data_IF_361422499270
#
_entry.id   IF_361422499270
#
_cell.length_a   1.000
_cell.length_b   1.000
_cell.length_c   1.000
_cell.angle_alpha   90.00
_cell.angle_beta   90.00
_cell.angle_gamma   90.00
#
_symmetry.space_group_name_H-M   'P 1'
#
loop_
_entity.id
_entity.type
_entity.pdbx_description
1 polymer ?
#
# COMPACT_ATOMS: atom_id res chain seq x y z
N UNK A 1 24.30 8.62 8.44
CA UNK A 1 23.17 7.77 9.18
C UNK A 1 21.85 9.32 9.57
N UNK A 2 20.55 10.05 8.23
CA UNK A 2 20.02 10.59 8.16
C UNK A 2 18.61 9.81 8.25
N UNK A 3 17.96 10.98 9.15
CA UNK A 3 16.84 10.16 9.48
C UNK A 3 16.04 10.99 8.41
N UNK A 4 14.80 10.87 7.36
CA UNK A 4 13.90 11.38 6.74
C UNK A 4 12.47 11.80 7.84
N UNK A 5 13.08 13.47 8.28
CA UNK A 5 11.85 13.54 8.63
C UNK A 5 10.91 14.23 7.40
N UNK A 6 9.51 13.77 7.88
CA UNK A 6 8.73 14.76 6.68
C UNK A 6 8.42 16.12 7.10
N UNK A 7 8.83 16.83 6.49
CA UNK A 7 7.84 18.44 7.00
C UNK A 7 6.66 18.89 6.96
N UNK A 8 6.67 19.79 7.99
CA UNK A 8 5.58 19.75 8.57
C UNK A 8 4.02 20.39 7.07
N UNK A 9 3.31 19.93 7.16
CA UNK A 9 2.06 19.70 6.19
C UNK A 9 1.23 21.20 5.56
N UNK A 10 2.02 22.06 5.87
CA UNK A 10 1.10 23.18 5.60
C UNK A 10 1.97 24.05 4.49
N UNK A 11 2.80 23.39 3.89
CA UNK A 11 3.16 23.88 1.80
C UNK A 11 3.22 23.25 0.92
N UNK A 12 2.46 22.56 0.89
CA UNK A 12 1.53 22.16 -0.73
C UNK A 12 1.44 22.99 -1.76
N UNK A 13 1.80 24.30 -1.32
CA UNK A 13 1.51 24.93 -2.58
C UNK A 13 2.96 24.46 -4.01
N UNK A 14 2.54 24.21 -5.15
CA UNK A 14 3.11 24.03 -6.40
C UNK A 14 4.67 24.29 -6.32
N UNK A 15 4.73 22.54 -6.12
CA UNK A 15 5.64 21.21 -7.09
C UNK A 15 4.77 19.75 -6.66
N UNK A 16 4.65 19.48 -7.96
CA UNK A 16 3.82 18.17 -7.87
C UNK A 16 5.01 17.64 -6.91
N UNK A 17 4.59 16.39 -5.83
CA UNK A 17 6.03 15.97 -5.40
C UNK A 17 6.73 15.35 -6.29
N UNK A 18 7.66 15.70 -6.73
CA UNK A 18 8.66 14.94 -7.57
C UNK A 18 8.53 13.57 -7.71
N UNK A 19 8.38 13.35 -8.85
CA UNK A 19 7.28 12.27 -9.23
C UNK A 19 8.46 10.87 -9.16
N UNK A 20 8.60 10.37 -8.01
CA UNK A 20 8.78 8.85 -8.12
C UNK A 20 8.19 8.39 -8.35
N UNK A 21 9.23 7.29 -9.18
CA UNK A 21 9.01 6.38 -9.98
C UNK A 21 9.22 5.15 -9.30
N UNK A 22 7.54 4.63 -9.07
CA UNK A 22 7.72 3.02 -8.11
C UNK A 22 7.82 2.03 -9.37
N UNK A 23 8.52 0.86 -9.27
CA UNK A 23 8.10 -0.49 -9.96
C UNK A 23 7.84 -1.26 -9.17
N UNK A 24 7.09 -2.44 -9.65
CA UNK A 24 6.42 -3.32 -9.64
C UNK A 24 6.34 -4.06 -10.54
N UNK A 25 7.25 -5.42 -10.01
CA UNK A 25 7.52 -6.26 -11.61
C UNK A 25 5.82 -7.49 -11.43
N UNK A 26 5.63 -7.80 -10.21
CA UNK A 26 4.61 -8.99 -10.05
C UNK A 26 3.33 -8.27 -10.74
N UNK A 27 2.18 -9.51 -11.13
CA UNK A 27 1.13 -9.17 -11.77
C UNK A 27 0.43 -8.86 -10.35
N UNK A 28 -0.22 -7.47 -10.09
CA UNK A 28 -1.09 -7.36 -8.92
C UNK A 28 -2.16 -7.79 -8.85
N UNK A 29 -2.80 -8.80 -10.20
CA UNK A 29 -4.12 -9.58 -10.37
C UNK A 29 -4.37 -10.58 -9.99
N UNK A 30 -2.82 -10.95 -9.73
CA UNK A 30 -2.59 -12.71 -9.10
C UNK A 30 -1.68 -12.36 -7.76
N UNK A 31 -2.77 -12.24 -7.02
CA UNK A 31 -2.86 -11.91 -5.87
C UNK A 31 -2.28 -13.43 -4.68
N UNK A 32 -1.47 -14.02 -5.25
CA UNK A 32 -1.00 -15.05 -5.03
C UNK A 32 0.09 -14.81 -4.13
N UNK A 33 0.93 -13.46 -4.61
CA UNK A 33 2.42 -14.03 -3.79
C UNK A 33 3.02 -12.69 -3.21
N UNK A 34 3.63 -12.97 -2.57
CA UNK A 34 4.50 -11.68 -1.93
C UNK A 34 5.55 -10.91 -2.82
N UNK A 35 5.34 -9.65 -2.67
CA UNK A 35 6.32 -8.74 -3.28
C UNK A 35 7.00 -7.23 -3.08
N UNK A 36 7.57 -7.15 -3.70
CA UNK A 36 8.23 -5.62 -3.31
C UNK A 36 8.52 -5.01 -4.59
N UNK A 37 8.18 -3.30 -3.95
CA UNK A 37 8.33 -1.84 -4.27
C UNK A 37 9.36 -1.86 -4.69
N UNK A 38 10.59 -1.17 -5.96
CA UNK A 38 11.58 -0.72 -5.72
C UNK A 38 11.20 0.73 -5.96
N UNK A 39 12.37 1.42 -5.52
CA UNK A 39 11.91 3.03 -6.21
C UNK A 39 12.64 3.28 -7.31
N UNK A 40 13.10 4.43 -8.10
CA UNK A 40 13.66 4.48 -9.29
C UNK A 40 15.37 4.30 -9.27
N UNK A 41 16.18 4.31 -7.83
CA UNK A 41 17.40 3.75 -8.32
C UNK A 41 17.53 2.06 -7.76
N UNK A 42 16.44 1.13 -7.88
CA UNK A 42 15.75 -0.27 -7.84
C UNK A 42 15.94 -0.33 -6.37
N UNK A 43 15.94 0.32 -4.94
CA UNK A 43 15.95 0.19 -4.16
C UNK A 43 14.46 -0.56 -3.82
N UNK A 44 14.64 -1.51 -2.47
CA UNK A 44 13.67 -1.73 -2.03
C UNK A 44 13.44 -0.79 -0.77
N UNK A 45 11.94 -0.72 -1.44
CA UNK A 45 11.31 0.89 -0.29
C UNK A 45 9.81 0.22 0.38
N UNK A 46 9.21 -0.82 -0.16
CA UNK A 46 7.83 -1.26 0.90
C UNK A 46 7.98 -3.06 -0.05
N UNK A 47 7.38 -3.56 1.09
CA UNK A 47 6.87 -5.12 0.78
C UNK A 47 5.18 -5.17 0.36
N UNK A 48 4.90 -5.78 -0.22
CA UNK A 48 3.62 -6.29 -0.30
C UNK A 48 3.48 -7.83 0.53
N UNK A 49 3.01 -8.27 1.20
CA UNK A 49 2.39 -9.13 1.60
C UNK A 49 0.94 -9.83 1.09
N UNK A 50 1.02 -10.72 0.27
CA UNK A 50 -0.59 -11.26 0.16
C UNK A 50 -1.04 -12.34 1.35
N UNK A 51 -2.33 -11.89 1.53
CA UNK A 51 -2.92 -13.10 2.49
C UNK A 51 -4.03 -13.64 1.30
N UNK A 52 -4.01 -14.27 0.90
CA UNK A 52 -5.04 -15.10 0.15
C UNK A 52 -5.73 -16.18 1.27
N UNK A 53 -6.87 -15.81 1.19
CA UNK A 53 -7.95 -16.73 2.13
C UNK A 53 -8.50 -17.35 1.26
N UNK A 54 -9.11 -18.17 1.13
CA UNK A 54 -10.35 -19.10 0.85
C UNK A 54 -11.45 -17.95 0.47
N UNK A 55 -12.04 -16.75 1.35
CA UNK A 55 -12.98 -16.09 1.02
C UNK A 55 -12.60 -14.57 -0.04
N UNK A 56 -11.15 -14.70 0.00
CA UNK A 56 -10.89 -13.73 -0.74
C UNK A 56 -9.82 -12.87 -0.83
N UNK A 57 -9.44 -12.05 -1.20
CA UNK A 57 -8.33 -11.21 -1.82
C UNK A 57 -7.49 -10.10 -0.39
N UNK A 58 -6.64 -10.21 0.23
CA UNK A 58 -5.73 -8.98 1.06
C UNK A 58 -4.76 -8.64 1.04
N UNK A 59 -4.54 -7.64 0.86
CA UNK A 59 -3.08 -7.01 0.86
C UNK A 59 -2.47 -6.22 2.22
N UNK A 60 -1.23 -6.60 2.69
CA UNK A 60 -0.60 -5.27 3.50
C UNK A 60 0.33 -4.65 2.43
N UNK A 61 0.62 -3.75 2.61
CA UNK A 61 1.36 -3.04 2.28
C UNK A 61 2.35 -2.51 3.64
N UNK A 62 3.96 -2.97 3.69
CA UNK A 62 4.33 -2.78 4.73
C UNK A 62 5.68 -1.91 4.07
N UNK A 63 6.40 -0.94 5.32
CA UNK A 63 7.72 -0.40 5.14
C UNK A 63 8.81 -1.53 5.18
N UNK A 64 10.17 -1.01 5.44
CA UNK A 64 10.92 -2.20 5.00
C UNK A 64 11.56 -2.60 6.59
N UNK A 65 10.55 -2.09 7.78
CA UNK A 65 10.89 -2.36 9.06
C UNK A 65 9.66 -3.66 9.21
N UNK A 66 8.82 -3.78 8.47
CA UNK A 66 7.60 -4.83 8.64
C UNK A 66 6.85 -4.27 9.25
N UNK A 67 6.52 -2.37 9.55
CA UNK A 67 5.45 -1.99 9.94
C UNK A 67 4.55 -1.58 8.84
N UNK A 68 2.94 -2.04 9.60
CA UNK A 68 2.10 -2.01 8.60
C UNK A 68 1.60 -0.91 7.94
N UNK A 69 1.23 0.02 6.53
CA UNK A 69 1.31 1.25 6.53
C UNK A 69 -0.39 0.96 6.08
N UNK A 70 -0.49 0.28 4.98
CA UNK A 70 -2.17 0.29 4.08
C UNK A 70 -2.46 -1.41 3.95
N UNK A 71 -3.48 -1.56 4.08
CA UNK A 71 -4.51 -2.75 4.06
C UNK A 71 -5.44 -2.56 2.85
N UNK A 72 -5.22 -3.35 1.88
CA UNK A 72 -6.59 -3.43 1.03
C UNK A 72 -7.12 -4.47 1.07
N UNK A 73 -8.58 -4.50 1.14
CA UNK A 73 -9.50 -5.65 1.43
C UNK A 73 -10.43 -5.82 0.19
N UNK A 74 -10.43 -6.91 -0.66
CA UNK A 74 -11.99 -7.26 -1.20
C UNK A 74 -13.08 -7.37 -0.55
N UNK A 75 -14.07 -6.69 -1.00
CA UNK A 75 -15.45 -7.11 -0.35
C UNK A 75 -16.11 -8.38 -0.96
N UNK A 76 -16.95 -9.32 -0.52
CA UNK A 76 -17.26 -10.59 -0.87
C UNK A 76 -18.53 -10.55 -1.09
N UNK A 77 -19.86 -9.70 -0.82
CA UNK A 77 -21.02 -9.64 -0.91
C UNK A 77 -21.41 -8.97 -2.08
N UNK A 78 -20.53 -8.29 -2.95
CA UNK A 78 -20.88 -7.14 -4.40
C UNK A 78 -20.79 -8.10 -5.32
N UNK A 79 -21.36 -8.20 -6.25
CA UNK A 79 -21.37 -8.30 -7.56
C UNK A 79 -20.59 -7.97 -8.18
N UNK A 80 -19.89 -6.61 -8.31
CA UNK A 80 -18.63 -6.57 -8.98
C UNK A 80 -17.59 -6.06 -7.57
N UNK A 81 -16.59 -6.62 -8.74
CA UNK A 81 -15.42 -6.25 -7.38
C UNK A 81 -15.55 -5.06 -6.82
N UNK A 82 -15.19 -5.08 -5.19
CA UNK A 82 -15.14 -3.90 -4.72
C UNK A 82 -14.22 -4.22 -3.66
N UNK A 83 -12.74 -2.94 -3.49
CA UNK A 83 -11.64 -3.20 -2.60
C UNK A 83 -11.79 -1.87 -1.76
N UNK A 84 -11.80 -2.29 -0.04
CA UNK A 84 -11.65 -0.64 1.07
C UNK A 84 -10.23 -0.87 1.17
N UNK A 85 -9.28 0.44 0.59
CA UNK A 85 -8.19 0.95 0.90
C UNK A 85 -8.12 1.44 2.40
N UNK A 86 -7.37 0.47 3.63
CA UNK A 86 -7.58 0.86 4.88
C UNK A 86 -5.76 1.53 5.78
N UNK A 87 -6.08 2.30 6.47
CA UNK A 87 -4.68 2.62 6.95
C UNK A 87 -4.23 1.25 8.14
N UNK A 88 -3.39 1.10 8.40
CA UNK A 88 -2.61 -0.06 8.81
C UNK A 88 -1.45 0.16 9.76
N UNK A 89 -1.48 0.75 10.51
CA UNK A 89 -0.40 1.81 11.26
C UNK A 89 -0.23 0.80 12.73
N UNK A 90 0.67 0.64 13.36
CA UNK A 90 0.82 -0.03 14.31
C UNK A 90 0.76 0.27 15.36
N UNK A 91 -0.99 -0.33 16.47
CA UNK A 91 -1.06 0.24 17.70
C UNK A 91 -2.29 1.71 17.43
N UNK A 92 -2.96 1.71 16.09
CA UNK A 92 -4.15 2.25 15.74
C UNK A 92 -4.65 1.19 14.97
N UNK A 93 -6.39 1.95 15.39
CA UNK A 93 -7.29 0.78 14.78
C UNK A 93 -7.21 1.36 13.26
N UNK A 94 -7.64 0.42 12.49
CA UNK A 94 -7.86 0.50 10.70
C UNK A 94 -9.06 1.36 10.69
N UNK A 95 -8.29 2.71 9.84
CA UNK A 95 -9.66 3.04 9.59
C UNK A 95 -9.31 3.44 7.72
N UNK A 96 -10.74 3.62 7.28
CA UNK A 96 -11.22 3.32 5.87
C UNK A 96 -10.28 4.66 5.46
N UNK A 97 -9.86 4.80 4.32
CA UNK A 97 -8.62 6.10 3.68
C UNK A 97 -9.78 5.99 1.79
N UNK A 98 -10.44 5.18 1.50
CA UNK A 98 -10.95 5.16 0.29
C UNK A 98 -11.71 3.74 0.12
N UNK A 99 -12.68 3.95 -0.89
CA UNK A 99 -13.09 2.58 -1.75
C UNK A 99 -13.18 2.40 -3.00
N UNK A 100 -12.58 1.32 -3.78
CA UNK A 100 -12.13 1.09 -5.19
C UNK A 100 -13.42 0.60 -5.69
N UNK A 101 -13.93 0.64 -6.73
CA UNK A 101 -15.01 -0.19 -6.91
C UNK A 101 -14.71 0.00 -8.84
N UNK A 102 -14.18 -1.53 -9.65
CA UNK A 102 -14.06 -1.45 -10.65
C UNK A 102 -15.66 -1.95 -11.56
#
# INVERSE_FOLDING_TARGET
MAYYAYPPTDSYQQQPPPTRRYQIREKIFSLGDNFKIKDEMGQDVYTVRSKLFSLGDKLVLEDMAGNGLIKIQQELLHLHPTFNILSARNGESDRQLAVLKK
#
